data_IF_032699630139
#
_entry.id   IF_032699630139
#
_cell.length_a   1.000
_cell.length_b   1.000
_cell.length_c   1.000
_cell.angle_alpha   90.00
_cell.angle_beta   90.00
_cell.angle_gamma   90.00
#
_symmetry.space_group_name_H-M   'P 1'
#
loop_
_entity.id
_entity.type
_entity.pdbx_description
1 polymer ?
#
# COMPACT_ATOMS: atom_id res chain seq x y z
N UNK A 1 60.62 -32.49 -28.71
CA UNK A 1 60.05 -33.05 -27.38
C UNK A 1 59.30 -32.15 -26.61
N UNK A 2 58.11 -32.32 -26.41
CA UNK A 2 57.29 -31.48 -25.09
C UNK A 2 57.32 -30.45 -25.34
N UNK A 3 56.71 -29.36 -25.78
CA UNK A 3 55.92 -27.60 -24.76
C UNK A 3 55.39 -27.37 -25.35
N UNK A 4 54.18 -27.62 -26.79
CA UNK A 4 53.52 -27.32 -27.65
C UNK A 4 52.21 -27.59 -27.27
N UNK A 5 52.01 -29.05 -26.65
CA UNK A 5 50.70 -29.49 -26.35
C UNK A 5 49.54 -28.40 -25.52
N UNK A 6 50.22 -28.03 -24.31
CA UNK A 6 49.46 -27.59 -23.36
C UNK A 6 48.91 -26.53 -23.02
N UNK A 7 48.40 -25.77 -24.76
CA UNK A 7 47.22 -24.77 -24.63
C UNK A 7 46.11 -24.87 -25.07
N UNK A 8 45.75 -26.07 -25.79
CA UNK A 8 44.81 -26.56 -26.33
C UNK A 8 43.47 -27.25 -25.35
N UNK A 9 43.94 -27.04 -24.12
CA UNK A 9 42.93 -27.62 -23.06
C UNK A 9 42.21 -26.68 -22.01
N UNK A 10 42.46 -25.75 -22.10
CA UNK A 10 42.34 -24.77 -21.08
C UNK A 10 40.83 -23.78 -21.96
N UNK A 11 40.42 -23.80 -22.90
CA UNK A 11 39.36 -22.92 -23.63
C UNK A 11 38.09 -23.81 -23.97
N UNK A 12 37.86 -24.88 -23.37
CA UNK A 12 36.41 -26.04 -23.52
C UNK A 12 35.90 -26.14 -21.85
N UNK A 13 36.08 -25.16 -20.85
CA UNK A 13 35.23 -25.10 -19.81
C UNK A 13 34.45 -24.16 -19.49
N UNK A 14 34.32 -23.08 -20.62
CA UNK A 14 33.85 -21.66 -20.02
C UNK A 14 32.39 -21.66 -20.86
N UNK A 15 32.25 -22.69 -21.36
CA UNK A 15 30.55 -22.89 -22.16
C UNK A 15 29.40 -23.70 -21.29
N UNK A 16 29.63 -24.32 -19.85
CA UNK A 16 28.99 -24.71 -19.38
C UNK A 16 27.99 -24.07 -18.39
N UNK A 17 27.50 -22.91 -18.40
CA UNK A 17 26.37 -22.89 -17.62
C UNK A 17 25.63 -21.51 -18.56
N UNK A 18 24.78 -21.81 -19.78
CA UNK A 18 24.12 -20.65 -20.01
C UNK A 18 22.33 -21.74 -21.08
N UNK A 19 22.23 -22.49 -20.25
CA UNK A 19 21.41 -23.18 -20.88
C UNK A 19 20.42 -22.79 -19.68
N UNK A 20 19.06 -21.53 -20.71
CA UNK A 20 17.96 -20.97 -20.10
C UNK A 20 16.94 -21.91 -19.08
N UNK A 21 16.94 -21.82 -17.88
CA UNK A 21 16.74 -22.99 -17.21
C UNK A 21 15.18 -22.72 -17.52
N UNK A 22 14.42 -23.85 -18.14
CA UNK A 22 12.84 -23.70 -18.53
C UNK A 22 12.58 -23.82 -17.60
N UNK A 23 11.78 -22.90 -16.89
CA UNK A 23 11.65 -23.12 -15.14
C UNK A 23 10.41 -24.27 -15.42
N UNK A 24 10.09 -25.29 -14.71
CA UNK A 24 9.24 -26.23 -14.76
C UNK A 24 7.80 -25.82 -14.14
N UNK A 25 7.12 -25.50 -15.12
CA UNK A 25 5.81 -24.41 -14.49
C UNK A 25 4.82 -25.83 -14.01
N UNK A 26 4.86 -26.07 -12.88
CA UNK A 26 3.70 -26.76 -11.97
C UNK A 26 2.15 -25.88 -11.99
N UNK A 27 1.18 -26.22 -12.32
CA UNK A 27 -0.32 -25.37 -11.82
C UNK A 27 -0.47 -25.30 -10.69
N UNK A 28 -0.80 -24.49 -9.86
CA UNK A 28 -0.90 -24.44 -8.61
C UNK A 28 -2.21 -23.87 -8.42
N UNK A 29 -2.83 -23.87 -7.09
CA UNK A 29 -4.34 -23.36 -6.54
C UNK A 29 -5.27 -24.36 -6.90
N UNK A 30 -6.44 -24.44 -6.66
CA UNK A 30 -7.76 -24.92 -6.62
C UNK A 30 -8.16 -24.85 -8.04
N UNK A 31 -8.02 -26.11 -8.52
CA UNK A 31 -8.34 -26.53 -9.97
C UNK A 31 -7.19 -25.89 -10.85
N UNK A 32 -6.01 -26.24 -10.08
CA UNK A 32 -4.74 -25.35 -11.06
C UNK A 32 -5.10 -23.86 -11.81
N UNK A 33 -5.43 -22.89 -11.47
CA UNK A 33 -6.12 -21.72 -12.07
C UNK A 33 -4.84 -20.75 -11.84
N UNK A 34 -3.96 -20.89 -11.18
CA UNK A 34 -2.40 -20.38 -11.24
C UNK A 34 -1.49 -20.94 -12.06
N UNK A 35 -1.27 -20.56 -13.19
CA UNK A 35 -0.17 -21.01 -14.41
C UNK A 35 1.26 -20.56 -14.90
N UNK A 36 1.77 -20.50 -15.25
CA UNK A 36 2.81 -19.93 -16.18
C UNK A 36 4.40 -19.98 -15.01
N UNK A 37 5.06 -19.13 -15.82
CA UNK A 37 6.59 -19.16 -14.87
C UNK A 37 6.16 -18.88 -13.41
N UNK A 38 7.16 -18.70 -12.41
CA UNK A 38 6.72 -18.29 -11.35
C UNK A 38 7.11 -16.94 -11.07
N UNK A 39 7.51 -16.19 -12.46
CA UNK A 39 7.45 -14.66 -12.29
C UNK A 39 5.85 -14.24 -12.79
N UNK A 40 5.24 -14.99 -13.37
CA UNK A 40 4.18 -14.87 -14.27
C UNK A 40 3.15 -15.15 -12.84
N UNK A 41 3.31 -16.51 -12.04
CA UNK A 41 2.47 -16.36 -10.95
C UNK A 41 2.51 -15.46 -10.15
N UNK A 42 3.49 -15.08 -9.97
CA UNK A 42 4.01 -13.61 -8.56
C UNK A 42 3.06 -12.40 -9.18
N UNK A 43 3.47 -12.04 -10.25
CA UNK A 43 2.71 -10.93 -11.33
C UNK A 43 0.83 -11.05 -10.98
N UNK A 44 0.35 -12.09 -11.19
CA UNK A 44 -1.16 -12.83 -10.99
C UNK A 44 -1.46 -12.07 -9.77
N UNK A 45 -0.50 -12.65 -8.62
CA UNK A 45 -1.23 -12.70 -7.53
C UNK A 45 -0.80 -11.66 -6.53
N UNK A 46 0.29 -10.50 -7.46
CA UNK A 46 0.17 -9.35 -7.32
C UNK A 46 -0.72 -8.08 -7.83
N UNK A 47 -1.30 -8.65 -9.03
CA UNK A 47 -2.59 -8.18 -9.61
C UNK A 47 -3.76 -8.43 -8.56
N UNK A 48 -3.94 -9.78 -7.95
CA UNK A 48 -5.29 -10.44 -7.34
C UNK A 48 -5.36 -9.33 -5.76
N UNK A 49 -4.15 -9.08 -5.00
CA UNK A 49 -3.63 -8.56 -3.75
C UNK A 49 -4.21 -6.91 -4.47
N UNK A 50 -4.08 -6.44 -5.61
CA UNK A 50 -4.85 -4.90 -5.90
C UNK A 50 -3.33 -4.02 -5.60
N UNK A 51 -3.58 -2.61 -6.45
CA UNK A 51 -2.91 -1.41 -6.02
C UNK A 51 -3.87 -0.88 -5.24
N UNK A 52 -3.57 0.80 -5.26
CA UNK A 52 -3.99 1.30 -4.43
C UNK A 52 -5.42 1.89 -4.02
N UNK A 53 -6.62 0.95 -5.42
CA UNK A 53 -8.07 0.92 -5.00
C UNK A 53 -8.15 0.11 -3.77
N UNK A 54 -7.40 -1.06 -3.59
CA UNK A 54 -7.66 -1.94 -2.34
C UNK A 54 -7.18 -0.74 -0.84
N UNK A 55 -5.88 -0.14 -1.44
CA UNK A 55 -5.71 0.79 0.41
C UNK A 55 -6.67 1.97 0.48
N UNK A 56 -7.24 2.14 -0.64
CA UNK A 56 -8.44 3.13 -0.38
C UNK A 56 -9.66 2.87 0.20
N UNK A 57 -10.28 1.31 0.14
CA UNK A 57 -10.96 0.66 0.56
C UNK A 57 -10.88 0.64 1.78
N UNK A 58 -9.69 0.60 2.54
CA UNK A 58 -9.21 0.30 3.65
C UNK A 58 -9.00 1.50 4.47
N UNK A 59 -8.10 2.35 4.05
CA UNK A 59 -8.09 3.90 4.61
C UNK A 59 -9.59 4.76 4.26
N UNK A 60 -10.45 4.37 3.30
CA UNK A 60 -12.02 4.63 3.63
C UNK A 60 -12.91 4.56 5.30
N UNK A 61 -12.49 3.10 5.35
CA UNK A 61 -13.03 2.99 6.54
C UNK A 61 -11.97 3.10 8.06
N UNK A 62 -10.79 3.18 7.52
CA UNK A 62 -9.95 3.55 9.21
C UNK A 62 -11.08 5.38 9.19
N UNK A 63 -10.58 5.87 8.04
CA UNK A 63 -11.18 7.77 7.73
C UNK A 63 -12.62 8.02 9.17
N UNK A 64 -13.29 6.74 8.69
CA UNK A 64 -14.75 6.62 9.08
C UNK A 64 -14.72 6.40 10.59
N UNK A 65 -14.16 5.15 11.25
CA UNK A 65 -13.25 4.79 12.36
C UNK A 65 -12.89 5.99 13.08
N UNK A 66 -11.59 6.72 12.77
CA UNK A 66 -11.30 8.19 13.11
C UNK A 66 -12.39 8.78 13.75
N UNK A 67 -13.24 8.98 12.56
CA UNK A 67 -13.92 10.37 13.17
C UNK A 67 -14.73 9.88 14.07
N UNK A 68 -15.35 8.97 14.18
CA UNK A 68 -16.24 8.26 15.31
C UNK A 68 -15.42 7.96 16.77
N UNK A 69 -13.79 7.69 16.36
CA UNK A 69 -13.07 7.21 17.78
C UNK A 69 -12.65 9.22 18.81
N UNK A 70 -12.52 9.84 17.62
CA UNK A 70 -12.57 10.76 18.15
C UNK A 70 -14.12 12.33 18.32
N UNK A 71 -15.40 11.41 17.85
CA UNK A 71 -16.45 11.69 18.68
C UNK A 71 -16.30 11.04 19.80
N UNK A 72 -16.27 9.87 19.59
CA UNK A 72 -16.74 9.32 21.54
C UNK A 72 -15.60 10.04 22.43
N UNK A 73 -14.41 10.57 22.24
CA UNK A 73 -13.28 10.88 22.90
C UNK A 73 -12.65 9.67 22.79
N UNK A 74 -12.68 8.66 22.30
CA UNK A 74 -11.80 7.23 22.65
C UNK A 74 -10.45 7.42 21.48
N UNK A 75 -9.70 8.15 22.82
CA UNK A 75 -8.47 8.65 22.02
C UNK A 75 -7.25 7.45 21.12
N UNK A 76 -7.15 6.39 22.66
CA UNK A 76 -6.41 4.97 21.94
C UNK A 76 -7.04 4.46 21.08
N UNK A 77 -8.60 4.10 20.64
CA UNK A 77 -8.85 4.20 18.94
C UNK A 77 -8.66 5.13 18.02
N UNK A 78 -8.62 6.07 18.37
CA UNK A 78 -8.40 7.32 17.29
C UNK A 78 -6.63 6.16 16.69
N UNK A 79 -5.79 7.40 17.92
CA UNK A 79 -4.57 6.97 17.42
C UNK A 79 -4.07 5.38 17.01
N UNK A 80 -5.21 4.28 17.09
CA UNK A 80 -4.72 3.13 16.34
C UNK A 80 -5.48 3.34 15.08
N UNK A 81 -6.44 4.35 14.36
CA UNK A 81 -7.00 4.25 13.31
C UNK A 81 -6.39 5.11 12.20
N UNK A 82 -5.45 5.97 12.96
CA UNK A 82 -4.57 6.90 12.11
C UNK A 82 -3.33 6.04 11.94
N UNK A 83 -2.59 5.52 13.01
CA UNK A 83 -1.95 4.37 12.26
C UNK A 83 -2.13 3.49 11.28
N UNK A 84 -3.28 2.92 11.30
CA UNK A 84 -3.22 2.22 10.45
C UNK A 84 -3.64 2.65 9.04
N UNK A 85 -3.82 3.67 8.87
CA UNK A 85 -4.16 4.49 7.64
C UNK A 85 -2.84 4.76 7.35
N UNK A 86 -1.82 5.37 8.09
CA UNK A 86 -0.28 5.42 8.02
C UNK A 86 0.14 4.10 6.71
N UNK A 87 -0.06 3.07 7.94
CA UNK A 87 0.82 1.36 7.09
C UNK A 87 -0.22 1.27 6.13
N UNK A 88 -1.55 1.62 5.51
CA UNK A 88 -1.82 1.05 4.34
C UNK A 88 -1.83 1.75 3.07
N UNK A 89 -1.51 2.99 3.41
CA UNK A 89 -0.92 4.15 2.34
C UNK A 89 0.70 3.67 2.51
N UNK A 90 1.65 3.79 3.30
CA UNK A 90 2.96 2.98 2.98
C UNK A 90 2.70 1.70 1.65
N UNK A 91 1.92 0.74 2.55
CA UNK A 91 2.05 -0.44 1.18
C UNK A 91 0.92 -0.44 0.09
N UNK A 92 0.20 0.23 0.43
CA UNK A 92 -0.31 1.19 -0.96
C UNK A 92 0.64 1.89 -1.81
N UNK A 93 1.65 2.63 -1.92
CA UNK A 93 2.94 3.29 -2.41
C UNK A 93 3.67 1.99 -2.51
N UNK A 94 4.64 1.19 -1.74
CA UNK A 94 5.14 -0.04 -2.28
C UNK A 94 4.40 -0.76 -3.18
N UNK A 95 3.11 -1.17 -3.51
CA UNK A 95 2.43 -1.55 -4.49
C UNK A 95 1.92 -0.58 -6.08
N UNK A 96 2.13 0.65 -5.68
CA UNK A 96 1.43 1.91 -7.02
C UNK A 96 2.47 2.92 -6.36
N UNK A 97 3.95 2.52 -6.89
CA UNK A 97 5.05 3.78 -6.68
C UNK A 97 4.62 4.70 -7.41
N UNK A 98 3.87 4.93 -8.52
CA UNK A 98 3.71 5.99 -9.27
C UNK A 98 2.93 7.33 -8.67
N UNK A 99 2.08 6.48 -7.71
CA UNK A 99 1.04 7.98 -6.21
C UNK A 99 2.05 8.29 -5.47
N UNK A 100 3.37 7.95 -5.24
CA UNK A 100 4.32 8.26 -4.15
C UNK A 100 4.26 9.70 -4.44
N UNK A 101 4.28 10.27 -5.70
CA UNK A 101 4.94 12.08 -5.47
C UNK A 101 3.21 12.73 -5.81
N UNK A 102 1.81 12.17 -5.44
CA UNK A 102 1.32 12.73 -5.54
C UNK A 102 0.68 12.61 -3.86
N UNK A 103 0.95 11.90 -3.14
CA UNK A 103 0.74 11.43 -1.94
C UNK A 103 1.29 12.37 -1.05
N UNK A 104 2.76 12.97 -1.47
CA UNK A 104 3.64 13.35 -0.92
C UNK A 104 3.12 13.99 0.72
N UNK A 105 2.62 14.94 0.16
CA UNK A 105 2.03 16.12 1.45
C UNK A 105 1.05 15.37 2.36
N UNK A 106 0.38 14.19 1.52
CA UNK A 106 -0.61 13.66 2.76
C UNK A 106 0.35 13.19 3.52
N UNK A 107 1.61 12.35 3.39
CA UNK A 107 2.27 11.24 4.03
C UNK A 107 3.45 12.52 4.82
N UNK A 108 3.81 13.27 4.13
CA UNK A 108 4.64 13.96 5.06
C UNK A 108 4.54 15.28 5.92
N UNK A 109 3.20 15.45 5.67
CA UNK A 109 2.33 16.54 6.52
C UNK A 109 1.18 16.11 6.85
N UNK A 110 0.38 15.90 6.53
CA UNK A 110 -1.23 15.45 6.97
C UNK A 110 -1.36 14.54 8.08
N UNK A 111 -0.87 13.34 7.99
CA UNK A 111 -0.72 12.61 8.57
C UNK A 111 0.13 12.89 10.31
N UNK A 112 0.55 13.03 9.89
CA UNK A 112 1.97 13.67 10.97
C UNK A 112 1.03 14.79 11.97
N UNK A 113 0.66 15.90 11.10
CA UNK A 113 -0.42 16.65 12.02
C UNK A 113 -2.02 16.49 12.57
N UNK A 114 -2.48 15.08 11.88
CA UNK A 114 -3.40 14.38 12.85
C UNK A 114 -3.04 13.75 13.86
N UNK A 115 -1.79 12.86 14.04
CA UNK A 115 -1.14 12.30 14.95
C UNK A 115 -1.39 13.42 16.31
N UNK A 116 -0.52 14.69 15.67
CA UNK A 116 -0.10 15.22 16.65
C UNK A 116 -1.49 16.16 17.36
N UNK A 117 -2.61 16.36 16.82
CA UNK A 117 -3.65 16.57 17.30
C UNK A 117 -4.62 15.80 17.68
N UNK A 118 -3.94 14.11 17.81
CA UNK A 118 -4.69 13.18 18.37
C UNK A 118 -3.99 13.32 20.31
N UNK A 119 -2.84 13.77 20.06
CA UNK A 119 -1.73 13.57 21.24
C UNK A 119 -2.76 14.69 22.53
N UNK A 120 -3.31 15.68 21.66
CA UNK A 120 -3.90 16.89 22.72
C UNK A 120 -4.86 16.09 23.25
N UNK A 121 -5.53 15.28 22.55
CA UNK A 121 -7.28 14.63 23.62
C UNK A 121 -8.03 15.69 23.78
N UNK A 122 -7.75 16.87 22.58
CA UNK A 122 -9.22 18.31 22.71
C UNK A 122 -10.05 17.84 21.09
N UNK A 123 -11.31 17.42 21.83
CA UNK A 123 -12.16 16.97 20.39
C UNK A 123 -12.73 18.11 19.62
N UNK A 124 -12.36 19.51 19.93
CA UNK A 124 -12.74 20.70 19.28
C UNK A 124 -11.60 21.32 18.16
N UNK A 125 -10.23 20.94 18.80
CA UNK A 125 -8.86 21.03 17.85
C UNK A 125 -9.00 19.59 17.02
N UNK A 126 -9.87 18.54 17.12
CA UNK A 126 -9.57 17.23 16.34
C UNK A 126 -10.69 17.46 15.58
N UNK A 127 -11.89 18.02 15.43
CA UNK A 127 -12.90 18.23 14.74
C UNK A 127 -12.47 19.35 13.98
N UNK A 128 -12.31 20.02 14.39
CA UNK A 128 -11.38 21.59 13.30
C UNK A 128 -10.00 20.60 12.09
N UNK A 129 -8.92 20.03 12.90
CA UNK A 129 -8.44 19.30 12.35
C UNK A 129 -8.32 18.22 11.15
N UNK A 130 -9.77 17.50 11.58
CA UNK A 130 -10.35 16.29 10.61
C UNK A 130 -10.84 17.13 9.33
N UNK A 131 -12.00 18.30 9.68
CA UNK A 131 -11.96 19.10 8.19
C UNK A 131 -10.86 19.05 7.18
N UNK A 132 -9.51 19.78 7.76
CA UNK A 132 -8.37 19.64 6.82
C UNK A 132 -7.56 18.30 6.65
N UNK A 133 -8.28 17.05 7.26
CA UNK A 133 -7.57 16.10 7.01
C UNK A 133 -8.18 15.65 5.51
N UNK A 134 -9.69 16.08 5.75
CA UNK A 134 -11.26 15.47 4.93
C UNK A 134 -10.25 16.18 3.52
N UNK A 135 -10.00 17.19 3.83
CA UNK A 135 -9.97 18.07 2.53
C UNK A 135 -8.73 17.84 1.57
N UNK A 136 -7.56 17.45 2.68
CA UNK A 136 -6.39 16.88 2.17
C UNK A 136 -6.78 15.59 1.73
N UNK A 137 -7.59 14.44 2.07
CA UNK A 137 -7.72 13.64 1.60
C UNK A 137 -8.67 13.87 -0.52
N UNK A 138 -9.21 14.97 -0.47
CA UNK A 138 -9.82 15.13 -1.78
C UNK A 138 -8.35 15.76 -2.61
N UNK A 139 -8.02 16.33 -1.94
CA UNK A 139 -6.96 17.13 -2.74
C UNK A 139 -6.01 15.88 -3.79
N UNK A 140 -5.64 15.17 -2.77
CA UNK A 140 -4.89 14.09 -3.46
C UNK A 140 -5.92 13.44 -4.44
N UNK A 141 -6.99 13.21 -4.28
CA UNK A 141 -8.12 12.42 -5.25
C UNK A 141 -7.76 13.63 -6.50
N UNK A 142 -8.11 14.74 -6.18
CA UNK A 142 -8.13 15.79 -7.36
C UNK A 142 -6.57 15.57 -8.41
N UNK A 143 -5.28 15.63 -7.56
CA UNK A 143 -3.98 15.55 -8.41
C UNK A 143 -4.17 13.72 -8.96
N UNK A 144 -5.04 13.01 -8.63
CA UNK A 144 -4.90 11.62 -9.10
C UNK A 144 -5.80 11.58 -10.32
N UNK A 145 -6.93 12.50 -10.61
CA UNK A 145 -7.61 12.63 -11.19
C UNK A 145 -8.83 11.69 -10.98
N UNK A 146 -8.96 11.22 -9.55
CA UNK A 146 -10.52 10.90 -9.04
C UNK A 146 -11.07 11.83 -8.36
N UNK A 147 -11.29 13.27 -9.25
CA UNK A 147 -12.39 14.01 -8.42
C UNK A 147 -13.90 13.61 -8.35
N UNK A 148 -13.84 12.80 -9.28
CA UNK A 148 -15.59 11.82 -8.92
C UNK A 148 -15.63 11.58 -7.36
N UNK A 149 -14.61 10.82 -6.67
CA UNK A 149 -14.48 10.33 -5.39
C UNK A 149 -14.46 11.44 -3.92
N UNK A 150 -15.31 12.13 -3.64
CA UNK A 150 -15.18 13.00 -3.16
C UNK A 150 -15.84 12.86 -1.05
N UNK A 151 -14.48 12.61 -0.78
CA UNK A 151 -15.06 12.29 1.04
C UNK A 151 -15.46 13.36 1.62
N UNK A 152 -16.01 13.33 2.69
CA UNK A 152 -17.20 13.80 3.47
C UNK A 152 -17.13 13.25 4.67
N UNK A 153 -17.28 14.19 5.59
CA UNK A 153 -17.30 13.32 7.00
C UNK A 153 -18.49 12.87 7.23
N UNK A 154 -18.31 11.33 7.67
CA UNK A 154 -19.32 10.63 8.38
C UNK A 154 -20.60 11.04 8.96
N UNK A 155 -22.48 11.18 8.52
CA UNK A 155 -23.11 11.47 8.85
C UNK A 155 -23.67 10.38 9.72
N UNK A 156 -23.11 8.84 9.23
CA UNK A 156 -24.20 8.11 9.99
C UNK A 156 -22.96 6.51 10.58
N UNK A 157 -22.69 6.48 11.22
CA UNK A 157 -22.18 5.49 12.35
C UNK A 157 -22.22 3.88 11.99
N UNK A 158 -21.40 2.96 10.53
CA UNK A 158 -21.95 2.02 9.95
C UNK A 158 -21.52 1.06 10.54
N UNK A 159 -20.07 1.21 11.53
CA UNK A 159 -19.33 0.22 12.12
C UNK A 159 -19.77 -0.33 13.16
N UNK A 160 -19.64 -1.02 13.95
CA UNK A 160 -20.10 -2.08 15.16
C UNK A 160 -19.87 -1.16 16.68
N UNK A 161 -18.48 -0.73 16.36
CA UNK A 161 -17.41 -0.63 17.37
C UNK A 161 -18.01 0.97 18.20
N UNK A 162 -18.71 1.07 19.43
CA UNK A 162 -18.91 2.18 20.41
C UNK A 162 -18.30 2.19 21.56
N UNK A 163 -18.65 2.93 22.27
CA UNK A 163 -17.51 3.59 24.08
C UNK A 163 -18.32 4.65 24.07
#
# INVERSE_FOLDING_TARGET
>A
MKQLIFIFGVFLFLISCNQPHEEKSSKVGLDGWLEGTSEEKFEEVAHQLGGFSKTMVEVGYRYSELYWAGIDENWGYADHQIEHIIEAMEDGLKRRPVRVESAKDFMEETLPYMEELLEKKDKEEFLKGFQVFTSACNACHAKEGESAIMIQIPLNRTSPVRF
#
